data_IF_610765614608
#
_entry.id   IF_610765614608
#
_cell.length_a   1.000
_cell.length_b   1.000
_cell.length_c   1.000
_cell.angle_alpha   90.00
_cell.angle_beta   90.00
_cell.angle_gamma   90.00
#
_symmetry.space_group_name_H-M   'P 1'
#
loop_
_entity.id
_entity.type
_entity.pdbx_description
1 polymer ?
#
# COMPACT_ATOMS: atom_id res chain seq x y z
N UNK A 1 25.21 51.31 -8.66
CA UNK A 1 24.68 51.24 -7.50
C UNK A 1 23.24 50.40 -7.10
N UNK A 2 22.53 51.05 -7.57
CA UNK A 2 20.80 50.88 -7.43
C UNK A 2 20.86 48.98 -7.73
N UNK A 3 21.48 48.80 -8.96
CA UNK A 3 20.99 47.63 -9.43
C UNK A 3 21.54 46.39 -8.84
N UNK A 4 22.80 46.50 -8.36
CA UNK A 4 23.56 45.35 -7.30
C UNK A 4 22.88 45.23 -6.23
N UNK A 5 22.13 46.02 -5.37
CA UNK A 5 21.62 45.89 -4.18
C UNK A 5 19.92 45.45 -4.36
N UNK A 6 19.52 45.66 -5.33
CA UNK A 6 18.26 44.68 -6.15
C UNK A 6 18.44 43.87 -6.29
N UNK A 7 19.43 42.96 -7.21
CA UNK A 7 19.74 41.75 -7.39
C UNK A 7 20.13 40.81 -5.96
N UNK A 8 20.62 41.43 -5.27
CA UNK A 8 20.98 40.48 -3.84
C UNK A 8 19.57 40.54 -2.93
N UNK A 9 18.61 41.83 -2.96
CA UNK A 9 17.68 41.38 -2.40
C UNK A 9 16.59 40.81 -3.00
N UNK A 10 16.87 40.40 -3.84
CA UNK A 10 15.56 39.47 -4.81
C UNK A 10 16.43 37.74 -4.71
N UNK A 11 17.51 37.71 -4.40
CA UNK A 11 18.45 36.35 -4.07
C UNK A 11 17.84 35.77 -2.56
N UNK A 12 17.78 37.16 -1.64
CA UNK A 12 17.78 36.66 -0.38
C UNK A 12 16.44 36.15 -0.04
N UNK A 13 15.38 36.91 -0.38
CA UNK A 13 14.00 36.48 -0.62
C UNK A 13 13.53 35.09 -1.21
N UNK A 14 14.20 34.80 -2.14
CA UNK A 14 14.20 33.39 -3.17
C UNK A 14 14.73 32.57 -2.36
N UNK A 15 15.55 32.43 -1.66
CA UNK A 15 16.63 31.81 -0.46
C UNK A 15 15.28 31.52 0.53
N UNK A 16 14.94 32.59 1.10
CA UNK A 16 13.90 32.39 2.23
C UNK A 16 12.79 31.73 1.96
N UNK A 17 11.96 32.04 0.93
CA UNK A 17 10.78 31.21 0.34
C UNK A 17 11.15 29.67 0.30
N UNK A 18 12.35 29.20 -0.16
CA UNK A 18 12.66 27.73 -0.35
C UNK A 18 12.85 26.77 1.00
N UNK A 19 13.54 27.50 1.89
CA UNK A 19 13.04 27.17 3.51
C UNK A 19 12.01 26.97 4.14
N UNK A 20 11.02 28.15 4.00
CA UNK A 20 9.61 28.29 4.36
C UNK A 20 9.22 26.84 3.71
N UNK A 21 9.15 26.67 2.50
CA UNK A 21 8.60 25.67 1.86
C UNK A 21 8.79 24.10 2.78
N UNK A 22 10.77 23.78 2.81
CA UNK A 22 10.93 22.91 3.26
C UNK A 22 10.30 22.77 4.43
N UNK A 23 10.20 23.71 5.15
CA UNK A 23 9.99 23.86 7.22
C UNK A 23 8.36 22.83 6.65
N UNK A 24 7.49 23.89 5.76
CA UNK A 24 5.90 23.28 6.12
C UNK A 24 6.08 21.64 5.30
N UNK A 25 6.92 21.37 4.83
CA UNK A 25 6.55 19.53 3.90
C UNK A 25 7.29 18.84 4.94
N UNK A 26 8.40 19.23 5.85
CA UNK A 26 8.49 18.95 7.25
C UNK A 26 7.74 18.33 8.33
N UNK A 27 6.76 19.77 8.51
CA UNK A 27 5.68 19.42 9.33
C UNK A 27 4.49 18.35 8.67
N UNK A 28 4.18 18.72 7.62
CA UNK A 28 3.47 18.05 6.72
C UNK A 28 3.42 15.80 6.73
N UNK A 29 4.98 15.95 6.69
CA UNK A 29 5.32 14.47 6.81
C UNK A 29 5.01 14.34 8.37
N UNK A 30 5.52 14.76 9.03
CA UNK A 30 5.65 14.53 10.56
C UNK A 30 4.32 14.02 10.87
N UNK A 31 3.41 15.32 10.49
CA UNK A 31 1.64 14.81 10.85
C UNK A 31 1.13 13.68 9.75
N UNK A 32 1.54 13.21 9.04
CA UNK A 32 1.22 12.23 8.40
C UNK A 32 1.80 10.79 9.44
N UNK A 33 3.13 11.07 9.32
CA UNK A 33 3.79 9.71 10.26
C UNK A 33 2.69 9.25 11.64
N UNK A 34 2.63 11.04 12.37
CA UNK A 34 2.08 10.61 13.95
C UNK A 34 -0.06 10.13 13.40
N UNK A 35 -0.05 10.44 12.28
CA UNK A 35 -1.63 9.99 12.10
C UNK A 35 -1.45 8.37 11.38
N UNK A 36 -0.19 8.10 10.85
CA UNK A 36 -0.20 6.88 9.96
C UNK A 36 0.03 5.68 11.58
N UNK A 37 0.82 6.18 12.55
CA UNK A 37 1.37 5.68 13.48
C UNK A 37 0.11 5.27 14.69
N UNK A 38 -0.55 6.01 15.26
CA UNK A 38 -1.89 6.56 16.17
C UNK A 38 -3.36 5.89 15.31
N UNK A 39 -3.54 5.22 13.73
CA UNK A 39 -4.58 4.86 13.40
C UNK A 39 -4.62 3.44 13.40
N UNK A 40 -5.99 2.87 13.41
CA UNK A 40 -6.13 1.56 13.32
C UNK A 40 -6.27 1.32 12.22
N UNK A 41 -5.93 2.03 11.40
CA UNK A 41 -6.76 1.67 9.52
C UNK A 41 -5.81 0.55 9.50
N UNK A 42 -4.85 0.79 9.62
CA UNK A 42 -3.54 -0.48 8.56
C UNK A 42 -3.83 -2.15 9.10
N UNK A 43 -4.18 -2.06 10.49
CA UNK A 43 -4.76 -3.30 11.20
C UNK A 43 -6.20 -3.94 10.73
N UNK A 44 -7.26 -2.93 10.58
CA UNK A 44 -8.29 -3.01 10.37
C UNK A 44 -8.49 -3.71 8.82
N UNK A 45 -7.78 -2.71 7.71
CA UNK A 45 -7.51 -3.34 6.35
C UNK A 45 -7.51 -4.72 6.20
N UNK A 46 -5.77 -4.87 6.82
CA UNK A 46 -5.23 -6.45 6.85
C UNK A 46 -6.13 -7.33 7.47
N UNK A 47 -7.01 -7.22 8.36
CA UNK A 47 -7.90 -8.02 9.29
C UNK A 47 -9.21 -8.36 8.82
N UNK A 48 -9.69 -7.06 7.84
CA UNK A 48 -10.80 -7.34 6.77
C UNK A 48 -10.42 -8.36 5.47
N UNK A 49 -9.14 -7.77 5.21
CA UNK A 49 -8.90 -8.63 3.94
C UNK A 49 -8.42 -10.52 4.09
N UNK A 50 -7.94 -10.78 5.49
CA UNK A 50 -7.12 -11.77 5.83
C UNK A 50 -8.51 -12.48 5.84
N UNK A 51 -10.00 -11.88 7.12
CA UNK A 51 -10.35 -12.67 7.54
C UNK A 51 -11.76 -12.75 6.69
N UNK A 52 -11.89 -12.05 5.96
CA UNK A 52 -13.21 -12.18 5.22
C UNK A 52 -13.06 -12.87 3.74
N UNK A 53 -11.59 -12.61 3.27
CA UNK A 53 -11.42 -12.87 2.29
C UNK A 53 -10.39 -14.30 2.39
N UNK A 54 -9.42 -14.37 3.37
CA UNK A 54 -8.88 -15.21 3.50
C UNK A 54 -7.75 -15.67 2.65
N UNK A 55 -7.12 -16.26 2.70
CA UNK A 55 -6.04 -17.08 1.30
C UNK A 55 -6.64 -17.31 -0.36
N UNK A 56 -5.65 -16.66 -1.11
CA UNK A 56 -6.18 -15.64 -2.34
C UNK A 56 -4.87 -15.99 -3.14
N UNK A 57 -4.76 -17.33 -3.71
CA UNK A 57 -3.69 -17.22 -4.65
C UNK A 57 -4.11 -16.55 -6.16
N UNK A 58 -2.88 -15.97 -6.43
CA UNK A 58 -3.14 -15.07 -8.09
C UNK A 58 -3.68 -16.82 -8.60
N UNK A 59 -4.78 -15.78 -9.17
CA UNK A 59 -5.33 -16.23 -10.67
C UNK A 59 -6.65 -17.17 -10.13
N UNK A 60 -6.96 -17.51 -8.90
CA UNK A 60 -7.93 -17.99 -8.20
C UNK A 60 -8.74 -17.25 -7.78
N UNK A 61 -10.49 -18.24 -7.74
CA UNK A 61 -11.44 -17.56 -7.38
C UNK A 61 -11.65 -16.32 -6.10
N UNK A 62 -10.43 -16.97 -5.01
CA UNK A 62 -10.20 -16.76 -4.25
C UNK A 62 -9.57 -14.89 -4.49
N UNK A 63 -8.82 -14.82 -5.66
CA UNK A 63 -8.39 -13.75 -5.36
C UNK A 63 -9.49 -12.65 -6.21
N UNK A 64 -9.82 -12.96 -7.17
CA UNK A 64 -11.09 -12.51 -7.81
C UNK A 64 -11.92 -11.60 -6.65
N UNK A 65 -12.27 -12.39 -5.56
CA UNK A 65 -13.00 -11.52 -4.58
C UNK A 65 -12.35 -10.81 -3.68
N UNK A 66 -10.99 -11.20 -3.41
CA UNK A 66 -10.25 -9.87 -3.13
C UNK A 66 -9.90 -8.99 -4.01
N UNK A 67 -9.84 -8.92 -5.09
CA UNK A 67 -9.72 -7.99 -6.28
C UNK A 67 -11.27 -7.04 -5.91
N UNK A 68 -12.20 -7.47 -6.51
CA UNK A 68 -13.54 -7.12 -6.19
C UNK A 68 -13.44 -5.90 -4.68
N UNK A 69 -13.25 -6.88 -3.43
CA UNK A 69 -13.09 -6.21 -2.18
C UNK A 69 -12.20 -4.71 -2.21
N UNK A 70 -11.06 -5.13 -2.88
CA UNK A 70 -10.14 -4.02 -3.51
C UNK A 70 -10.47 -2.89 -4.09
N UNK A 71 -11.63 -2.99 -4.86
CA UNK A 71 -11.79 -1.90 -5.81
C UNK A 71 -13.11 -1.58 -4.81
N UNK A 72 -13.87 -1.68 -4.00
CA UNK A 72 -14.69 -1.56 -3.27
C UNK A 72 -14.36 -0.74 -1.86
N UNK A 73 -13.07 -1.34 -1.39
CA UNK A 73 -12.77 -0.53 -0.45
C UNK A 73 -12.20 0.84 -0.77
N UNK A 74 -11.56 0.72 -1.82
CA UNK A 74 -10.41 1.82 -2.48
C UNK A 74 -11.58 3.04 -2.81
N UNK A 75 -12.61 2.68 -3.82
CA UNK A 75 -13.72 3.51 -3.76
C UNK A 75 -14.28 4.36 -2.66
N UNK A 76 -15.05 2.95 -1.73
CA UNK A 76 -15.78 3.74 -0.39
C UNK A 76 -14.27 4.69 0.56
N UNK A 77 -13.22 4.52 0.50
CA UNK A 77 -12.19 5.34 0.98
C UNK A 77 -12.21 6.84 0.07
N UNK A 78 -12.91 7.08 -0.61
CA UNK A 78 -12.58 8.13 -1.64
C UNK A 78 -11.68 8.04 -2.81
N UNK A 79 -10.81 7.18 -2.75
CA UNK A 79 -9.59 7.03 -4.08
C UNK A 79 -10.43 8.05 -5.42
N UNK A 80 -9.37 8.40 -6.20
CA UNK A 80 -9.88 8.35 -7.39
C UNK A 80 -9.15 7.22 -8.62
N UNK A 81 -9.62 7.34 -9.70
CA UNK A 81 -9.23 6.17 -10.63
C UNK A 81 -9.31 4.44 -9.87
N UNK A 82 -10.12 4.16 -9.64
CA UNK A 82 -10.22 3.01 -8.96
C UNK A 82 -10.47 1.84 -10.35
N UNK A 83 -9.65 1.20 -10.91
CA UNK A 83 -10.35 -0.03 -11.66
C UNK A 83 -8.99 -1.06 -12.07
N UNK A 84 -9.66 -1.77 -12.41
CA UNK A 84 -8.85 -3.43 -12.50
C UNK A 84 -7.97 -3.39 -13.64
N UNK A 85 -6.76 -3.78 -13.92
CA UNK A 85 -6.11 -3.81 -15.34
C UNK A 85 -5.73 -5.07 -15.33
N UNK A 86 -6.59 -6.01 -16.06
CA UNK A 86 -6.63 -7.44 -16.92
C UNK A 86 -5.36 -7.70 -17.42
N UNK A 87 -4.63 -8.78 -17.08
CA UNK A 87 -3.39 -9.42 -17.54
C UNK A 87 -3.43 -10.81 -17.38
N UNK A 88 -2.32 -11.47 -18.80
CA UNK A 88 -2.65 -12.52 -18.61
C UNK A 88 -1.19 -12.97 -17.39
N UNK A 89 -1.47 -14.90 -16.94
CA UNK A 89 -0.56 -15.45 -15.89
C UNK A 89 -0.87 -16.68 -16.10
N UNK A 90 0.29 -17.57 -15.81
CA UNK A 90 -0.27 -18.90 -15.74
C UNK A 90 -0.82 -19.26 -14.06
N UNK A 91 -1.67 -19.66 -14.55
CA UNK A 91 -2.56 -20.58 -13.09
C UNK A 91 -1.82 -21.55 -12.39
N UNK A 92 -1.55 -21.97 -11.16
CA UNK A 92 -1.62 -22.76 -10.37
C UNK A 92 -2.75 -23.41 -9.51
N UNK A 93 -2.91 -24.25 -9.53
CA UNK A 93 -4.11 -25.30 -8.88
C UNK A 93 -3.31 -26.19 -7.94
N UNK A 94 -3.83 -26.35 -6.70
CA UNK A 94 -3.59 -27.34 -5.55
C UNK A 94 -3.91 -28.66 -5.94
N UNK A 95 -3.19 -29.59 -6.45
CA UNK A 95 -3.92 -30.94 -6.57
C UNK A 95 -4.12 -31.60 -4.89
N UNK A 96 -4.31 -32.64 -5.24
CA UNK A 96 -4.53 -33.98 -3.50
C UNK A 96 -2.95 -34.06 -3.19
N UNK A 97 -2.81 -34.14 -2.10
CA UNK A 97 -1.83 -34.16 -1.33
C UNK A 97 -1.77 -35.29 -0.28
N UNK A 98 -1.05 -36.56 -0.74
CA UNK A 98 -1.39 -37.31 0.68
C UNK A 98 0.64 -38.07 0.79
N UNK A 99 1.14 -38.10 2.45
CA UNK A 99 1.58 -38.50 2.42
C UNK A 99 1.76 -39.38 3.93
N UNK A 100 3.01 -40.31 3.80
CA UNK A 100 2.51 -41.57 4.37
C UNK A 100 4.54 -41.71 4.75
N UNK A 101 4.95 -41.85 5.66
CA UNK A 101 6.38 -42.13 6.70
C UNK A 101 5.91 -43.74 5.87
N UNK A 102 7.03 -44.06 5.35
CA UNK A 102 7.10 -45.23 4.64
C UNK A 102 7.72 -46.56 5.52
N UNK A 103 8.81 -46.22 6.64
CA UNK A 103 9.38 -47.44 7.45
C UNK A 103 10.20 -46.44 8.52
N UNK A 104 10.43 -47.22 9.52
CA UNK A 104 10.54 -48.73 9.81
C UNK A 104 8.73 -49.03 9.81
N UNK A 105 7.78 -47.75 10.75
CA UNK A 105 6.56 -48.26 10.57
C UNK A 105 6.03 -47.29 9.67
N UNK A 106 4.74 -47.89 9.03
CA UNK A 106 3.72 -47.31 8.12
C UNK A 106 3.15 -46.36 8.66
N UNK A 107 2.66 -45.08 8.73
CA UNK A 107 1.99 -43.98 9.10
C UNK A 107 1.98 -42.95 8.43
N UNK A 108 0.10 -42.71 8.23
CA UNK A 108 -0.09 -41.33 7.49
C UNK A 108 -0.04 -40.73 8.16
N UNK A 109 0.26 -39.55 7.10
CA UNK A 109 0.20 -37.58 7.83
C UNK A 109 -0.70 -37.52 7.44
#
# INVERSE_FOLDING_TARGET
MFVRTTLFASVLLLVSSVSAVADTLEDEANQLIDTALTSSLSMELVTSLTTEIGPRLAGSEAEQRARDWAVRKLSNMGFSNVHVEDFDMPGWERGQISIQVGAPYAQPL
#
